data_IF_232392608968
#
_entry.id   IF_232392608968
#
_cell.length_a   1.000
_cell.length_b   1.000
_cell.length_c   1.000
_cell.angle_alpha   90.00
_cell.angle_beta   90.00
_cell.angle_gamma   90.00
#
_symmetry.space_group_name_H-M   'P 1'
#
loop_
_entity.id
_entity.type
_entity.pdbx_description
1 polymer ?
#
# COMPACT_ATOMS: atom_id res chain seq x y z
N UNK A 1 -9.21 5.72 22.69
CA UNK A 1 -9.09 5.46 21.31
C UNK A 1 -8.69 4.15 20.87
N UNK A 2 -9.69 3.57 20.02
CA UNK A 2 -8.72 2.69 19.08
C UNK A 2 -8.48 2.72 18.17
N UNK A 3 -7.19 2.50 18.22
CA UNK A 3 -5.83 2.39 16.59
C UNK A 3 -7.03 1.14 15.80
N UNK A 4 -7.39 1.87 14.45
CA UNK A 4 -7.58 0.70 13.89
C UNK A 4 -6.56 -0.46 13.02
N UNK A 5 -6.79 -1.45 13.14
CA UNK A 5 -5.85 -2.35 12.87
C UNK A 5 -5.57 -2.30 10.92
N UNK A 6 -3.87 -2.85 10.79
CA UNK A 6 -4.00 -2.13 9.33
C UNK A 6 -4.79 -3.01 8.63
N UNK A 7 -4.99 -4.29 8.87
CA UNK A 7 -5.42 -5.20 7.93
C UNK A 7 -7.30 -5.14 8.05
N UNK A 8 -7.67 -4.57 9.02
CA UNK A 8 -8.73 -4.01 8.44
C UNK A 8 -9.25 -2.40 7.91
N UNK A 9 -7.70 -1.83 8.02
CA UNK A 9 -8.08 -0.08 7.46
C UNK A 9 -7.60 -0.80 5.48
N UNK A 10 -6.85 -1.75 5.68
CA UNK A 10 -6.67 -2.30 3.96
C UNK A 10 -6.81 -3.55 3.65
N UNK A 11 -7.84 -4.40 3.33
CA UNK A 11 -8.35 -5.42 3.49
C UNK A 11 -7.77 -6.04 2.16
N UNK A 12 -7.85 -7.21 2.25
CA UNK A 12 -7.86 -8.16 0.45
C UNK A 12 -8.60 -7.43 -0.34
N UNK A 13 -7.98 -7.23 -1.61
CA UNK A 13 -8.86 -6.59 -2.83
C UNK A 13 -9.19 -5.16 -2.95
N UNK A 14 -9.21 -3.92 -2.16
CA UNK A 14 -9.27 -2.99 -1.70
C UNK A 14 -8.42 -2.30 -2.65
N UNK A 15 -8.68 -0.96 -3.78
CA UNK A 15 -8.15 -0.33 -4.17
C UNK A 15 -7.24 0.61 -3.91
N UNK A 16 -6.11 0.94 -4.05
CA UNK A 16 -5.39 1.86 -3.37
C UNK A 16 -4.58 2.73 -4.57
N UNK A 17 -4.39 4.07 -4.19
CA UNK A 17 -3.51 4.41 -4.49
C UNK A 17 -2.14 4.61 -3.78
N UNK A 18 -0.54 4.33 -4.48
CA UNK A 18 0.21 5.02 -3.18
C UNK A 18 0.69 6.25 -3.74
N UNK A 19 0.85 7.40 -2.69
CA UNK A 19 0.70 8.56 -2.71
C UNK A 19 2.31 8.96 -2.48
N UNK A 20 2.93 8.21 -1.84
CA UNK A 20 4.15 8.84 -1.39
C UNK A 20 5.24 7.32 -1.47
N UNK A 21 6.59 7.46 -1.68
CA UNK A 21 7.31 6.28 -1.51
C UNK A 21 8.54 6.92 -1.11
N UNK A 22 8.72 5.91 0.55
CA UNK A 22 9.62 6.08 1.28
C UNK A 22 11.55 6.57 0.75
N UNK A 23 11.36 5.20 -0.24
CA UNK A 23 12.73 5.01 -0.87
C UNK A 23 12.82 5.84 -1.96
N UNK A 24 13.52 6.62 -2.17
CA UNK A 24 13.85 7.66 -3.09
C UNK A 24 14.18 7.24 -4.84
N UNK A 25 14.57 6.40 -4.97
CA UNK A 25 14.70 5.79 -5.85
C UNK A 25 13.49 4.38 -6.66
N UNK A 26 12.68 4.83 -5.60
CA UNK A 26 11.52 3.58 -6.37
C UNK A 26 10.47 5.20 -6.40
N UNK A 27 10.72 6.45 -6.28
CA UNK A 27 9.66 7.08 -6.70
C UNK A 27 9.05 7.27 -7.80
N UNK A 28 9.81 7.24 -9.15
CA UNK A 28 9.21 7.64 -10.25
C UNK A 28 8.72 6.10 -10.64
N UNK A 29 9.16 5.06 -10.50
CA UNK A 29 8.68 3.59 -10.33
C UNK A 29 7.12 3.68 -10.29
N UNK A 30 6.80 3.60 -8.73
CA UNK A 30 5.64 3.16 -7.99
C UNK A 30 4.99 4.59 -7.79
N UNK A 31 5.64 6.11 -7.48
CA UNK A 31 4.94 6.72 -6.92
C UNK A 31 3.30 6.96 -7.79
N UNK A 32 2.36 7.43 -7.06
CA UNK A 32 1.18 7.82 -7.86
C UNK A 32 0.41 6.64 -8.81
N UNK A 33 0.52 4.97 -8.42
CA UNK A 33 0.02 4.22 -9.01
C UNK A 33 -0.95 3.99 -8.35
N UNK A 34 -1.78 3.10 -8.82
CA UNK A 34 -3.40 2.72 -8.27
C UNK A 34 -2.78 0.83 -8.49
N UNK A 35 -2.98 0.59 -7.79
CA UNK A 35 -3.22 -1.22 -7.48
C UNK A 35 -4.29 -1.40 -6.74
N UNK A 36 -3.87 -2.96 -5.73
CA UNK A 36 -4.80 -3.62 -5.43
C UNK A 36 -3.95 -4.36 -4.39
N UNK A 37 -4.84 -4.37 -2.74
CA UNK A 37 -4.38 -5.16 -1.51
C UNK A 37 -3.82 -5.97 -1.86
N UNK A 38 -2.90 -6.98 -1.80
CA UNK A 38 -2.75 -8.60 -1.70
C UNK A 38 -2.67 -8.66 0.05
N UNK A 39 -2.16 -8.12 0.56
CA UNK A 39 -2.34 -8.00 2.29
C UNK A 39 -2.08 -7.09 2.89
N UNK A 40 -2.22 -7.27 4.32
CA UNK A 40 -1.50 -6.20 5.11
C UNK A 40 -0.92 -6.62 6.03
N UNK A 41 0.13 -6.30 6.31
CA UNK A 41 0.98 -7.21 7.27
C UNK A 41 1.29 -6.30 8.98
N UNK A 42 0.86 -6.53 9.85
CA UNK A 42 1.07 -5.89 10.90
C UNK A 42 2.35 -6.10 11.66
N UNK A 43 3.06 -6.86 11.83
CA UNK A 43 3.87 -6.62 12.67
C UNK A 43 5.68 -6.02 11.40
N UNK A 44 5.07 -5.92 10.08
CA UNK A 44 6.16 -4.96 9.62
C UNK A 44 5.13 -3.89 9.02
N UNK A 45 3.98 -3.06 9.74
CA UNK A 45 3.44 -2.52 9.48
C UNK A 45 3.36 -1.78 7.93
N UNK A 46 3.63 -2.77 7.09
CA UNK A 46 3.40 -2.69 5.66
C UNK A 46 1.51 -2.96 4.61
N UNK A 47 1.49 -2.44 4.01
CA UNK A 47 0.43 -2.54 2.68
C UNK A 47 1.19 -3.16 1.71
N UNK A 48 1.01 -5.00 1.27
CA UNK A 48 1.80 -5.21 0.09
C UNK A 48 0.11 -4.41 -1.06
N UNK A 49 0.64 -4.40 -2.17
CA UNK A 49 0.08 -3.76 -3.31
C UNK A 49 0.34 -4.63 -4.55
N UNK A 50 -0.65 -5.01 -5.63
CA UNK A 50 0.01 -5.62 -6.66
C UNK A 50 -0.56 -4.64 -7.48
N UNK A 51 0.48 -4.53 -8.51
CA UNK A 51 -0.28 -3.01 -9.60
C UNK A 51 -0.86 -3.84 -10.95
N UNK A 52 -1.66 -3.69 -12.04
CA UNK A 52 -2.11 -4.42 -12.69
C UNK A 52 -0.74 -4.83 -13.86
N UNK A 53 0.76 -4.43 -13.51
CA UNK A 53 1.92 -4.99 -14.92
C UNK A 53 1.86 -6.31 -14.19
N UNK A 54 1.65 -6.52 -12.93
CA UNK A 54 2.14 -7.72 -11.98
C UNK A 54 3.38 -7.11 -11.06
N UNK A 55 3.57 -5.77 -10.86
CA UNK A 55 4.78 -5.28 -9.76
C UNK A 55 3.74 -5.42 -8.64
N UNK A 56 4.87 -5.90 -7.66
CA UNK A 56 4.08 -5.60 -6.15
C UNK A 56 4.71 -4.59 -5.34
N UNK A 57 4.57 -3.90 -4.36
CA UNK A 57 5.43 -2.83 -3.96
C UNK A 57 4.56 -3.08 -2.12
N UNK A 58 5.47 -3.27 -1.17
CA UNK A 58 5.06 -3.03 0.35
C UNK A 58 5.10 -1.75 0.70
N UNK A 59 4.24 -1.18 0.52
CA UNK A 59 4.20 0.19 1.28
C UNK A 59 3.56 0.82 2.96
N UNK A 60 3.96 1.55 3.76
CA UNK A 60 3.48 2.25 4.92
C UNK A 60 2.18 2.42 4.76
N UNK A 61 1.21 2.59 5.40
CA UNK A 61 -0.09 2.79 5.33
C UNK A 61 -0.45 4.24 5.36
N UNK A 62 0.49 5.07 5.68
CA UNK A 62 0.59 6.33 5.69
C UNK A 62 0.50 7.30 3.95
N UNK A 63 1.46 6.39 3.19
CA UNK A 63 2.00 6.71 2.46
C UNK A 63 0.79 5.58 1.36
N UNK A 64 -0.37 5.33 1.46
CA UNK A 64 -0.98 4.71 0.85
C UNK A 64 -2.83 5.51 1.01
N UNK A 65 -3.62 5.80 0.06
CA UNK A 65 -4.91 6.30 -0.13
C UNK A 65 -5.80 5.27 -0.93
N UNK A 66 -7.24 5.32 -0.29
CA UNK A 66 -8.16 4.99 -0.59
C UNK A 66 -8.39 5.15 -2.39
N UNK A 67 -8.77 4.14 -3.45
CA UNK A 67 -8.51 4.71 -4.85
C UNK A 67 -10.24 5.09 -5.00
#
# INVERSE_FOLDING_TARGET
MKKTDIRDQFPKGMRVTLVNVAIERHRERYCGRTGVVVKAVKSTNTVLIEFPDGDRYGAYPENVRPA
#
